data_IF_902916554816
#
_entry.id   IF_902916554816
#
_cell.length_a   1.000
_cell.length_b   1.000
_cell.length_c   1.000
_cell.angle_alpha   90.00
_cell.angle_beta   90.00
_cell.angle_gamma   90.00
#
_symmetry.space_group_name_H-M   'P 1'
#
loop_
_entity.id
_entity.type
_entity.pdbx_description
1 polymer ?
#
# COMPACT_ATOMS: atom_id res chain seq x y z
N UNK A 1 9.81 -2.46 -3.15
CA UNK A 1 8.77 -3.47 -3.69
C UNK A 1 7.65 -4.08 -2.29
N UNK A 2 6.72 -4.16 -2.33
CA UNK A 2 5.88 -3.97 -1.23
C UNK A 2 6.03 -5.29 -0.98
N UNK A 3 6.21 -6.04 0.27
CA UNK A 3 6.34 -7.49 0.65
C UNK A 3 5.06 -7.89 1.16
N UNK A 4 4.11 -7.48 1.43
CA UNK A 4 2.93 -7.42 2.57
C UNK A 4 1.71 -7.94 1.27
N UNK A 5 2.08 -8.29 0.29
CA UNK A 5 0.86 -8.48 -0.93
C UNK A 5 0.64 -9.90 -0.62
N UNK A 6 -0.54 -10.17 -0.58
CA UNK A 6 -1.40 -11.37 -0.55
C UNK A 6 -1.64 -12.22 -1.85
N UNK A 7 -2.62 -10.95 -2.13
CA UNK A 7 -3.12 -11.58 -4.17
C UNK A 7 -2.98 -10.79 -4.85
N UNK A 8 -2.71 -10.31 -6.29
CA UNK A 8 -3.22 -9.54 -6.75
C UNK A 8 -3.11 -9.87 -8.41
N UNK A 9 -4.43 -9.59 -8.79
CA UNK A 9 -5.07 -10.38 -9.82
C UNK A 9 -4.44 -9.76 -11.26
N UNK A 10 -4.79 -7.94 -11.05
CA UNK A 10 -5.09 -7.29 -12.33
C UNK A 10 -3.49 -6.35 -12.07
N UNK A 11 -2.21 -6.42 -11.95
CA UNK A 11 -0.69 -5.71 -11.81
C UNK A 11 -1.37 -4.30 -12.91
N UNK A 12 -2.24 -4.34 -14.30
CA UNK A 12 -2.72 -3.42 -14.84
C UNK A 12 -3.42 -2.13 -13.95
N UNK A 13 -3.72 -2.50 -13.08
CA UNK A 13 -4.39 -1.57 -12.16
C UNK A 13 -3.37 -0.44 -11.43
N UNK A 14 -2.29 -1.18 -11.31
CA UNK A 14 -1.05 -0.20 -10.85
C UNK A 14 -0.70 1.27 -11.52
N UNK A 15 -0.24 2.16 -10.47
CA UNK A 15 -0.40 3.61 -11.51
C UNK A 15 0.74 4.68 -10.38
N UNK A 16 1.45 5.09 -11.40
CA UNK A 16 2.43 6.23 -10.45
C UNK A 16 1.45 7.44 -9.71
N UNK A 17 1.38 7.96 -8.70
CA UNK A 17 0.86 9.37 -8.11
C UNK A 17 1.77 9.79 -7.26
N UNK A 18 0.71 11.03 -6.85
CA UNK A 18 1.35 11.73 -5.97
C UNK A 18 1.02 11.55 -4.66
N UNK A 19 2.09 11.70 -3.59
CA UNK A 19 1.27 10.66 -2.22
C UNK A 19 1.65 11.33 -1.33
N UNK A 20 1.32 11.08 0.10
CA UNK A 20 1.93 12.08 1.25
C UNK A 20 3.56 11.99 1.47
N UNK A 21 4.19 12.94 2.25
CA UNK A 21 4.92 12.73 2.54
C UNK A 21 5.06 11.91 3.65
N UNK A 22 6.19 11.20 3.51
CA UNK A 22 6.65 9.44 4.43
C UNK A 22 6.06 8.43 4.19
N UNK A 23 5.42 8.53 2.72
CA UNK A 23 4.67 6.93 2.41
C UNK A 23 6.07 6.30 1.88
N UNK A 24 5.84 4.72 2.44
CA UNK A 24 6.21 4.19 2.30
C UNK A 24 6.14 3.06 1.90
N UNK A 25 6.96 1.72 1.14
CA UNK A 25 6.09 0.53 0.68
C UNK A 25 5.60 -0.46 1.54
N UNK A 26 4.45 -0.54 1.22
CA UNK A 26 3.26 -1.23 1.91
C UNK A 26 2.49 -0.31 2.53
N UNK A 27 2.53 0.88 2.61
CA UNK A 27 1.55 1.57 3.19
C UNK A 27 -0.05 1.60 2.46
N UNK A 28 -0.62 1.69 3.05
CA UNK A 28 -2.53 1.85 2.60
C UNK A 28 -2.65 2.97 2.37
N UNK A 29 -3.21 3.87 1.74
CA UNK A 29 -4.01 5.46 1.65
C UNK A 29 -5.22 5.44 0.57
N UNK A 30 -5.55 6.61 0.88
CA UNK A 30 -6.75 7.08 -0.15
C UNK A 30 -5.93 7.80 -0.63
N UNK A 31 -6.02 7.65 -2.29
CA UNK A 31 -5.89 8.93 -3.50
C UNK A 31 -6.87 9.20 -4.53
N UNK A 32 -7.25 10.48 -4.17
CA UNK A 32 -8.21 10.27 -5.49
C UNK A 32 -9.63 9.81 -4.75
N UNK A 33 -10.00 9.59 -3.64
CA UNK A 33 -10.75 9.02 -2.72
C UNK A 33 -10.96 7.40 -2.95
N UNK A 34 -9.94 6.88 -4.01
CA UNK A 34 -9.48 5.35 -3.61
C UNK A 34 -8.82 4.26 -3.15
N UNK A 35 -8.79 3.56 -2.37
CA UNK A 35 -8.06 2.76 -1.29
C UNK A 35 -7.21 2.40 -2.47
N UNK A 36 -5.44 2.44 -2.33
CA UNK A 36 -4.56 2.02 -2.56
C UNK A 36 -3.49 1.66 -1.54
N UNK A 37 -2.59 0.19 -1.66
CA UNK A 37 -1.52 0.03 -0.96
C UNK A 37 0.22 0.31 -2.30
N UNK A 38 0.77 1.83 -1.32
CA UNK A 38 1.84 2.06 -1.90
C UNK A 38 3.20 0.25 -2.44
N UNK A 39 3.16 0.40 -3.55
CA UNK A 39 3.89 -0.72 -3.86
C UNK A 39 5.70 -0.32 -3.31
N UNK A 40 5.81 0.79 -3.74
CA UNK A 40 7.12 1.70 -3.47
C UNK A 40 7.13 2.49 -2.69
N UNK A 41 8.66 2.95 -1.62
CA UNK A 41 8.74 4.29 -1.87
C UNK A 41 8.06 5.36 -1.94
N UNK A 42 7.70 6.80 -1.59
CA UNK A 42 7.85 7.89 -2.51
C UNK A 42 9.35 8.43 -2.63
N UNK A 43 9.07 8.76 -4.14
CA UNK A 43 10.09 9.43 -4.37
C UNK A 43 10.27 10.92 -3.58
N UNK A 44 10.65 11.17 -3.00
CA UNK A 44 11.09 12.55 -2.31
C UNK A 44 11.93 13.62 -2.95
N UNK A 45 12.96 12.96 -3.15
CA UNK A 45 14.20 14.09 -3.95
C UNK A 45 14.23 12.57 -5.27
N UNK A 46 15.75 13.54 -6.03
CA UNK A 46 16.27 13.03 -6.87
C UNK A 46 17.68 12.63 -6.13
N UNK A 47 17.90 11.52 -6.73
CA UNK A 47 19.29 11.15 -5.70
C UNK A 47 20.55 11.01 -7.05
N UNK A 48 21.51 11.57 -6.65
CA UNK A 48 22.49 11.95 -7.55
C UNK A 48 23.72 10.86 -7.18
N UNK A 49 24.09 10.23 -7.90
CA UNK A 49 25.19 8.97 -8.16
C UNK A 49 26.29 9.52 -8.45
N UNK A 50 27.38 9.39 -7.98
CA UNK A 50 28.82 9.63 -8.92
C UNK A 50 28.91 8.43 -9.81
N UNK A 51 29.84 8.82 -11.17
CA UNK A 51 29.35 7.58 -12.44
C UNK A 51 31.22 7.69 -12.30
N UNK A 52 31.57 6.80 -13.14
CA UNK A 52 33.25 7.20 -13.82
C UNK A 52 33.07 7.95 -14.60
N UNK A 53 34.43 8.70 -14.24
CA UNK A 53 34.51 9.43 -15.54
C UNK A 53 34.64 11.23 -15.06
N UNK A 54 34.33 11.30 -13.67
CA UNK A 54 33.63 12.55 -13.20
C UNK A 54 32.16 13.22 -13.54
N UNK A 55 31.37 12.17 -14.05
CA UNK A 55 29.95 12.72 -14.14
C UNK A 55 28.84 12.34 -13.24
N UNK A 56 27.90 12.33 -13.18
CA UNK A 56 26.97 11.89 -11.62
C UNK A 56 25.74 11.47 -12.73
N UNK A 57 24.73 10.95 -12.26
CA UNK A 57 23.87 10.28 -12.43
C UNK A 57 22.11 10.71 -11.17
N UNK A 58 21.48 11.36 -12.07
CA UNK A 58 20.26 12.43 -10.59
C UNK A 58 19.09 11.12 -11.27
N UNK A 59 18.73 11.02 -10.67
CA UNK A 59 17.62 9.77 -10.61
C UNK A 59 16.38 9.86 -9.51
N UNK A 60 15.04 9.51 -9.54
CA UNK A 60 14.08 10.16 -8.53
C UNK A 60 14.02 9.15 -7.57
N UNK A 61 14.06 9.02 -6.44
CA UNK A 61 14.53 8.18 -5.53
C UNK A 61 13.23 7.14 -5.46
N UNK A 62 12.76 6.18 -5.44
CA UNK A 62 12.24 5.03 -5.74
C UNK A 62 11.71 4.28 -6.59
N UNK A 63 12.69 4.79 -7.85
CA UNK A 63 12.77 3.95 -9.39
C UNK A 63 12.89 5.24 -10.33
N UNK A 64 12.95 4.70 -11.42
CA UNK A 64 13.26 5.11 -12.95
C UNK A 64 11.96 5.94 -13.44
N UNK A 65 10.65 5.30 -13.40
CA UNK A 65 9.32 5.45 -14.00
C UNK A 65 8.60 6.31 -13.15
N UNK A 66 9.14 6.85 -11.72
CA UNK A 66 8.72 7.91 -10.89
C UNK A 66 9.43 8.83 -10.79
N UNK A 67 8.27 10.37 -11.12
CA UNK A 67 8.82 11.61 -10.75
C UNK A 67 8.86 11.66 -9.13
N UNK A 68 9.51 12.83 -9.00
CA UNK A 68 9.75 13.28 -7.27
C UNK A 68 7.93 13.28 -6.76
N UNK A 69 8.36 12.93 -5.69
CA UNK A 69 6.74 12.79 -4.51
C UNK A 69 5.52 11.90 -5.34
N UNK A 70 6.35 10.70 -6.44
CA UNK A 70 5.52 9.73 -6.68
C UNK A 70 5.83 8.72 -5.88
N UNK A 71 4.91 7.27 -5.91
CA UNK A 71 4.84 5.98 -5.56
C UNK A 71 4.12 5.71 -6.15
N UNK A 72 4.25 4.27 -6.83
CA UNK A 72 3.91 3.44 -7.71
C UNK A 72 2.57 2.86 -6.63
N UNK A 73 1.37 2.62 -6.90
CA UNK A 73 0.16 2.50 -6.23
C UNK A 73 -0.37 1.44 -6.95
N UNK A 74 -1.07 0.33 -6.22
CA UNK A 74 -1.91 -0.88 -6.81
C UNK A 74 -3.50 -0.40 -5.66
N UNK A 75 -4.35 -0.35 -6.89
CA UNK A 75 -5.55 -0.22 -6.60
C UNK A 75 -6.16 -1.45 -6.61
N UNK A 76 -6.24 -2.56 -6.29
CA UNK A 76 -6.72 -3.50 -6.36
C UNK A 76 -5.70 -4.89 -5.02
N UNK A 77 -6.34 -5.91 -5.30
CA UNK A 77 -6.01 -7.23 -4.72
C UNK A 77 -5.85 -6.81 -3.37
N UNK A 78 -5.30 -8.14 -2.23
CA UNK A 78 -5.66 -8.39 -0.84
C UNK A 78 -3.82 -7.98 -0.24
N UNK A 79 -3.99 -7.77 0.46
CA UNK A 79 -2.54 -6.94 1.15
C UNK A 79 -2.54 -7.28 3.26
N UNK A 80 -1.81 -7.33 3.48
CA UNK A 80 -1.38 -7.95 5.19
C UNK A 80 -1.87 -6.35 5.62
N UNK A 81 -2.21 -6.27 6.07
CA UNK A 81 -2.14 -4.63 6.79
C UNK A 81 -2.29 -4.70 8.48
N UNK A 82 -1.58 -3.55 8.96
CA UNK A 82 -2.54 -2.86 10.14
C UNK A 82 -3.97 -2.86 10.22
N UNK A 83 -4.71 -3.69 10.97
CA UNK A 83 -6.28 -3.35 11.51
C UNK A 83 -6.34 -3.10 12.68
N UNK A 84 -7.00 -2.28 13.31
CA UNK A 84 -7.55 -1.69 14.90
C UNK A 84 -8.55 -2.76 14.81
N UNK A 85 -8.57 -3.34 16.07
CA UNK A 85 -9.81 -4.73 16.42
C UNK A 85 -9.63 -6.09 15.60
N UNK A 86 -8.81 -6.44 14.77
CA UNK A 86 -8.51 -7.63 14.15
C UNK A 86 -7.85 -8.54 15.01
N UNK A 87 -7.76 -9.34 14.68
CA UNK A 87 -7.66 -11.13 15.75
C UNK A 87 -7.70 -12.21 14.72
N UNK A 88 -6.83 -13.41 15.76
CA UNK A 88 -6.45 -14.07 14.96
C UNK A 88 -7.90 -14.99 14.56
N UNK A 89 -8.94 -14.88 15.15
CA UNK A 89 -10.21 -15.59 14.50
C UNK A 89 -11.22 -14.48 13.89
N UNK A 90 -10.56 -13.68 13.62
CA UNK A 90 -11.17 -12.25 12.46
C UNK A 90 -11.91 -13.50 11.13
N UNK A 91 -12.90 -13.47 10.68
CA UNK A 91 -13.23 -14.27 9.56
C UNK A 91 -13.48 -13.65 8.95
N UNK A 92 -13.30 -13.93 7.52
CA UNK A 92 -13.77 -13.33 6.13
C UNK A 92 -14.87 -12.53 5.67
N UNK A 93 -14.83 -11.15 5.01
CA UNK A 93 -15.91 -10.65 4.31
C UNK A 93 -16.35 -9.46 5.21
N UNK A 94 -15.58 -9.44 6.52
CA UNK A 94 -15.57 -8.62 7.36
C UNK A 94 -15.66 -7.03 6.87
N UNK A 95 -16.09 -6.56 6.85
CA UNK A 95 -15.71 -4.78 6.16
C UNK A 95 -14.80 -4.24 7.18
N UNK A 96 -13.70 -3.24 6.40
CA UNK A 96 -12.49 -2.15 6.80
C UNK A 96 -13.14 -1.18 6.12
N UNK A 97 -12.63 -0.12 7.78
CA UNK A 97 -13.23 1.16 7.55
C UNK A 97 -11.70 1.64 7.83
N UNK A 98 -11.90 3.18 7.24
CA UNK A 98 -10.46 3.87 7.39
C UNK A 98 -10.88 4.83 8.49
N UNK A 99 -10.07 5.25 9.39
CA UNK A 99 -10.60 6.25 10.17
C UNK A 99 -9.18 7.33 10.55
N UNK A 100 -9.11 8.80 10.67
CA UNK A 100 -8.16 9.37 11.33
C UNK A 100 -6.79 8.56 11.16
N UNK A 101 -6.38 7.95 9.81
CA UNK A 101 -4.84 7.47 9.33
C UNK A 101 -4.98 5.75 9.91
N UNK A 102 -5.99 5.13 9.98
CA UNK A 102 -5.65 4.31 10.65
C UNK A 102 -6.84 2.97 10.26
N UNK A 103 -7.06 2.09 9.74
CA UNK A 103 -8.02 0.86 9.42
C UNK A 103 -8.44 0.45 10.49
N UNK A 104 -9.53 -0.17 10.77
CA UNK A 104 -10.45 -0.51 11.63
C UNK A 104 -11.62 -1.39 11.35
N UNK A 105 -11.86 -2.33 12.17
CA UNK A 105 -13.03 -3.10 12.18
C UNK A 105 -14.66 -1.97 12.37
N UNK A 106 -14.47 -1.27 13.06
CA UNK A 106 -15.60 -0.47 13.70
C UNK A 106 -16.06 0.01 12.77
N UNK A 107 -17.31 0.40 12.39
CA UNK A 107 -17.85 1.01 11.41
C UNK A 107 -17.47 2.67 11.57
N UNK A 108 -16.97 3.13 10.53
CA UNK A 108 -16.85 4.49 10.38
C UNK A 108 -17.13 5.02 8.73
N UNK A 109 -17.98 5.93 8.25
CA UNK A 109 -18.44 5.95 6.92
C UNK A 109 -18.27 4.60 6.16
N UNK A 110 -18.06 4.78 4.59
CA UNK A 110 -17.99 3.37 4.13
C UNK A 110 -17.02 2.48 3.96
N UNK A 111 -17.10 1.45 4.33
CA UNK A 111 -15.64 0.77 4.15
C UNK A 111 -15.06 0.26 3.11
N UNK A 112 -13.66 0.72 3.05
CA UNK A 112 -12.56 0.53 2.21
C UNK A 112 -12.39 -0.98 1.59
N UNK A 113 -12.44 -1.76 2.49
CA UNK A 113 -12.03 -2.76 1.81
C UNK A 113 -12.81 -3.87 3.15
N UNK A 114 -12.78 -5.25 2.60
CA UNK A 114 -13.28 -6.55 3.20
C UNK A 114 -12.25 -7.27 3.65
N UNK A 115 -11.96 -8.06 4.67
CA UNK A 115 -11.51 -9.25 4.90
C UNK A 115 -11.01 -10.46 3.69
N UNK A 116 -10.10 -10.68 3.85
CA UNK A 116 -10.02 -11.58 2.89
C UNK A 116 -8.88 -12.67 2.60
N UNK A 117 -8.89 -13.70 3.98
CA UNK A 117 -7.92 -14.85 4.02
C UNK A 117 -8.08 -15.98 3.30
N UNK A 118 -6.74 -16.17 2.55
CA UNK A 118 -6.54 -17.35 1.76
C UNK A 118 -6.63 -18.55 2.67
N UNK A 119 -6.71 -19.91 1.98
CA UNK A 119 -7.12 -21.04 2.91
C UNK A 119 -5.55 -21.42 3.58
N UNK A 120 -5.39 -21.45 4.75
CA UNK A 120 -4.49 -21.57 5.64
C UNK A 120 -3.23 -20.86 5.91
N UNK A 121 -3.71 -19.26 5.70
CA UNK A 121 -3.69 -17.76 5.77
C UNK A 121 -2.78 -18.17 7.28
N UNK A 122 -2.00 -17.70 7.81
CA UNK A 122 -1.48 -17.43 9.22
C UNK A 122 -1.93 -15.89 9.56
N UNK A 123 -2.78 -15.82 10.54
CA UNK A 123 -3.77 -14.72 11.16
C UNK A 123 -2.94 -14.44 12.39
N UNK A 124 -2.75 -13.05 12.07
CA UNK A 124 -2.04 -12.53 13.58
C UNK A 124 -2.75 -10.74 13.99
N UNK A 125 -2.42 -10.90 14.88
CA UNK A 125 -3.67 -9.93 15.67
C UNK A 125 -3.25 -8.45 15.69
N UNK A 126 -4.41 -7.62 15.32
CA UNK A 126 -3.59 -6.51 14.68
C UNK A 126 -3.10 -6.06 13.37
N UNK A 127 -3.69 -7.01 12.51
CA UNK A 127 -3.56 -7.45 11.08
C UNK A 127 -4.29 -8.08 10.74
N UNK A 128 -4.64 -7.54 9.65
CA UNK A 128 -5.61 -8.20 8.56
C UNK A 128 -5.60 -8.84 6.81
N UNK A 129 -5.81 -9.77 6.34
CA UNK A 129 -5.60 -9.92 4.78
C UNK A 129 -7.02 -8.96 4.29
N UNK A 130 -6.86 -7.93 3.76
CA UNK A 130 -7.73 -7.25 3.25
C UNK A 130 -7.35 -6.89 1.55
N UNK A 131 -8.53 -6.97 1.18
CA UNK A 131 -8.91 -7.01 -0.02
C UNK A 131 -9.49 -5.74 -0.37
N UNK A 132 -9.15 -4.72 -1.55
CA UNK A 132 -9.52 -3.57 -1.91
C UNK A 132 -9.55 -3.79 -3.68
N UNK A 133 -10.29 -2.69 -3.99
CA UNK A 133 -10.59 -2.55 -5.66
C UNK A 133 -11.89 -3.23 -5.67
#
# INVERSE_FOLDING_TARGET
MATNKVFQENTKNNRARVVPVGTKSGDFLIVGGRPAVALTDRGDATKTTPISGGASLTLPSGGFSLKPNEASLAFDGTWHLPVTGATTTTGNDVPVYFNAGNLQLTASGNPVGYTDYPQGFYKQAGFAAVRIG
#
